data_IF_389846750663
#
_entry.id   IF_389846750663
#
_cell.length_a   1.000
_cell.length_b   1.000
_cell.length_c   1.000
_cell.angle_alpha   90.00
_cell.angle_beta   90.00
_cell.angle_gamma   90.00
#
_symmetry.space_group_name_H-M   'P 1'
#
loop_
_entity.id
_entity.type
_entity.pdbx_description
1 polymer ?
#
# COMPACT_ATOMS: atom_id res chain seq x y z
N UNK A 1 -31.50 34.73 -53.04
CA UNK A 1 -30.21 34.01 -53.33
C UNK A 1 -29.30 34.03 -52.54
N UNK A 2 -29.17 33.28 -51.05
CA UNK A 2 -28.00 32.97 -50.10
C UNK A 2 -27.89 32.07 -49.67
N UNK A 3 -26.76 31.44 -50.31
CA UNK A 3 -26.14 30.48 -49.71
C UNK A 3 -25.70 30.22 -48.52
N UNK A 4 -26.16 29.40 -47.53
CA UNK A 4 -25.42 29.36 -46.02
C UNK A 4 -24.22 27.77 -46.47
N UNK A 5 -23.36 28.64 -46.24
CA UNK A 5 -22.12 27.41 -46.01
C UNK A 5 -22.31 26.50 -44.80
N UNK A 6 -22.88 25.27 -44.77
CA UNK A 6 -22.28 24.32 -43.95
C UNK A 6 -21.22 24.20 -43.75
N UNK A 7 -20.42 24.71 -42.72
CA UNK A 7 -18.87 24.22 -42.77
C UNK A 7 -19.21 23.00 -41.78
N UNK A 8 -18.59 21.40 -42.53
CA UNK A 8 -18.47 20.51 -42.17
C UNK A 8 -16.99 20.39 -41.40
N UNK A 9 -17.25 20.26 -40.05
CA UNK A 9 -15.63 20.51 -39.09
C UNK A 9 -15.72 18.43 -39.38
N UNK A 10 -14.32 18.36 -40.23
CA UNK A 10 -13.54 17.17 -40.49
C UNK A 10 -13.22 16.37 -39.31
N UNK A 11 -14.02 15.68 -38.34
CA UNK A 11 -13.79 14.89 -37.51
C UNK A 11 -12.07 13.99 -38.28
N UNK A 12 -11.11 13.85 -37.15
CA UNK A 12 -10.36 13.43 -37.31
C UNK A 12 -10.29 11.73 -37.31
N UNK A 13 -9.80 10.96 -38.41
CA UNK A 13 -10.29 9.45 -37.58
C UNK A 13 -9.45 9.04 -36.47
N UNK A 14 -10.35 8.68 -35.81
CA UNK A 14 -9.84 7.88 -34.27
C UNK A 14 -9.35 6.61 -35.07
N UNK A 15 -7.52 6.71 -34.50
CA UNK A 15 -6.84 5.51 -34.72
C UNK A 15 -7.54 4.47 -34.15
N UNK A 16 -8.86 3.96 -34.73
CA UNK A 16 -9.13 2.26 -34.34
C UNK A 16 -8.19 1.22 -33.92
N UNK A 17 -7.13 1.34 -34.91
CA UNK A 17 -6.50 -0.06 -35.08
C UNK A 17 -5.65 -0.77 -34.07
N UNK A 18 -4.99 0.35 -33.36
CA UNK A 18 -3.76 -0.10 -32.37
C UNK A 18 -3.64 -0.26 -31.38
N UNK A 19 -5.00 0.39 -30.66
CA UNK A 19 -4.82 0.13 -29.22
C UNK A 19 -5.32 -0.94 -28.19
N UNK A 20 -5.78 -1.77 -29.25
CA UNK A 20 -6.10 -2.84 -28.50
C UNK A 20 -5.42 -4.30 -28.03
N UNK A 21 -4.29 -4.33 -28.01
CA UNK A 21 -3.18 -5.49 -28.07
C UNK A 21 -2.52 -5.28 -26.90
N UNK A 22 -2.07 -3.88 -26.57
CA UNK A 22 -1.12 -3.22 -25.36
C UNK A 22 -1.19 -3.81 -23.93
N UNK A 23 -0.36 -3.61 -23.33
CA UNK A 23 -0.07 -3.94 -21.91
C UNK A 23 -0.29 -2.42 -20.96
N UNK A 24 0.27 -1.64 -22.12
CA UNK A 24 0.32 0.00 -21.48
C UNK A 24 -0.32 1.15 -22.98
N UNK A 25 -0.69 2.09 -23.01
CA UNK A 25 -0.64 2.97 -24.07
C UNK A 25 0.77 3.68 -24.25
N UNK A 26 1.28 4.10 -25.60
CA UNK A 26 1.86 4.79 -25.93
C UNK A 26 2.51 6.06 -25.16
N UNK A 27 3.67 5.98 -24.49
CA UNK A 27 4.32 7.07 -23.74
C UNK A 27 3.85 7.11 -22.38
N UNK A 28 3.13 6.02 -22.00
CA UNK A 28 2.94 5.65 -20.83
C UNK A 28 4.01 4.60 -19.85
N UNK A 29 4.72 3.86 -20.72
CA UNK A 29 5.67 3.16 -20.05
C UNK A 29 6.74 4.25 -18.40
N UNK A 30 7.25 5.03 -18.69
CA UNK A 30 8.14 5.79 -17.78
C UNK A 30 6.89 6.64 -16.75
N UNK A 31 5.54 7.09 -16.79
CA UNK A 31 4.95 7.04 -15.85
C UNK A 31 4.68 6.03 -15.01
N UNK A 32 4.42 5.20 -16.14
CA UNK A 32 4.03 3.93 -15.25
C UNK A 32 4.74 2.97 -14.26
N UNK A 33 6.37 3.04 -14.79
CA UNK A 33 7.57 2.43 -13.71
C UNK A 33 7.89 3.69 -12.83
N UNK A 34 7.66 4.83 -12.96
CA UNK A 34 7.26 5.63 -11.55
C UNK A 34 6.28 5.29 -10.68
N UNK A 35 5.40 5.15 -11.09
CA UNK A 35 4.52 5.02 -10.01
C UNK A 35 4.71 3.29 -8.95
N UNK A 36 5.29 2.36 -10.55
CA UNK A 36 5.43 1.26 -9.89
C UNK A 36 6.46 0.96 -8.68
N UNK A 37 7.87 2.19 -9.39
CA UNK A 37 8.26 2.91 -7.43
C UNK A 37 7.37 3.36 -6.73
N UNK A 38 6.61 4.05 -6.28
CA UNK A 38 5.89 4.42 -5.52
C UNK A 38 5.12 3.78 -4.88
N UNK A 39 4.71 2.36 -5.46
CA UNK A 39 4.13 0.91 -4.74
C UNK A 39 5.29 0.57 -3.94
N UNK A 40 6.65 0.29 -4.52
CA UNK A 40 7.58 -0.24 -3.13
C UNK A 40 7.88 0.76 -2.46
N UNK A 41 8.37 1.80 -2.80
CA UNK A 41 8.18 3.07 -1.28
C UNK A 41 7.38 2.98 -0.24
N UNK A 42 6.46 3.17 -1.32
CA UNK A 42 4.91 2.75 -0.35
C UNK A 42 4.79 1.58 0.96
N UNK A 43 5.81 0.82 0.26
CA UNK A 43 5.73 -0.68 1.16
C UNK A 43 6.77 -0.10 2.25
N UNK A 44 7.62 0.21 1.93
CA UNK A 44 8.55 0.33 2.69
C UNK A 44 8.80 0.78 3.91
N UNK A 45 7.68 2.28 3.88
CA UNK A 45 7.45 2.97 4.26
C UNK A 45 6.62 2.28 5.47
N UNK A 46 5.85 1.49 4.77
CA UNK A 46 4.42 0.80 5.49
C UNK A 46 4.88 -0.14 6.74
N UNK A 47 6.27 -0.97 6.36
CA UNK A 47 6.69 -1.79 7.31
C UNK A 47 7.74 -1.59 8.12
N UNK A 48 8.50 -0.37 7.69
CA UNK A 48 9.22 0.44 8.67
C UNK A 48 8.42 1.07 9.77
N UNK A 49 7.29 1.24 10.14
CA UNK A 49 6.42 1.66 11.25
C UNK A 49 6.53 0.88 12.62
N UNK A 50 6.59 -0.70 12.43
CA UNK A 50 6.34 -1.78 13.68
C UNK A 50 7.79 -1.71 14.08
N UNK A 51 8.68 -1.56 13.86
CA UNK A 51 10.26 -1.10 14.61
C UNK A 51 10.02 -0.11 15.49
N UNK A 52 9.53 1.14 14.51
CA UNK A 52 9.13 2.29 15.41
C UNK A 52 8.57 2.63 17.11
N UNK A 53 7.42 1.50 16.97
CA UNK A 53 6.88 0.95 17.90
C UNK A 53 7.87 0.47 19.44
N UNK A 54 8.59 -0.32 19.21
CA UNK A 54 9.63 -0.55 19.80
C UNK A 54 10.74 0.30 20.41
N UNK A 55 11.55 1.07 19.36
CA UNK A 55 12.18 2.48 19.59
C UNK A 55 11.55 3.01 20.75
N UNK A 56 10.19 3.42 20.26
CA UNK A 56 9.43 5.05 20.87
C UNK A 56 9.36 3.97 22.30
N UNK A 57 8.59 3.01 22.68
CA UNK A 57 8.63 2.16 23.83
C UNK A 57 9.70 2.43 24.56
N UNK A 58 10.67 2.10 24.26
CA UNK A 58 12.10 2.27 24.73
C UNK A 58 12.70 3.65 25.17
N UNK A 59 12.81 4.48 24.28
CA UNK A 59 13.23 5.68 24.35
C UNK A 59 12.50 6.52 25.16
N UNK A 60 11.17 6.21 25.00
CA UNK A 60 10.04 7.30 26.00
C UNK A 60 9.84 6.24 27.05
N UNK A 61 9.98 5.39 27.65
CA UNK A 61 9.89 4.65 28.32
C UNK A 61 8.40 4.38 28.70
N UNK A 62 7.48 3.88 27.72
CA UNK A 62 6.15 3.93 27.68
C UNK A 62 5.73 2.53 27.45
N UNK A 63 4.33 2.74 28.42
CA UNK A 63 3.36 1.44 28.31
C UNK A 63 3.07 1.03 26.70
N UNK A 64 2.08 -0.56 26.77
CA UNK A 64 1.57 -0.81 25.75
C UNK A 64 0.97 -0.54 25.08
N UNK A 65 -0.03 0.49 25.91
CA UNK A 65 -1.34 0.98 25.24
C UNK A 65 -0.72 2.29 24.48
N UNK A 66 0.21 3.10 25.38
CA UNK A 66 1.01 4.27 24.58
C UNK A 66 1.60 4.09 23.35
N UNK A 67 2.87 2.96 23.60
CA UNK A 67 3.20 2.34 22.06
C UNK A 67 2.44 2.32 21.14
N UNK A 68 1.07 2.03 20.89
CA UNK A 68 0.21 0.89 20.61
C UNK A 68 -0.68 2.62 19.93
N UNK A 69 -0.05 4.08 20.21
CA UNK A 69 -0.48 5.26 19.39
C UNK A 69 0.40 5.73 18.37
N UNK A 70 1.55 4.73 17.91
CA UNK A 70 2.40 5.00 16.71
C UNK A 70 1.10 3.74 15.87
N UNK A 71 0.55 2.69 15.86
CA UNK A 71 -0.58 1.77 14.68
C UNK A 71 -0.89 2.99 14.83
N UNK A 72 -1.78 3.58 15.36
CA UNK A 72 -3.00 4.10 15.61
C UNK A 72 -2.77 5.71 14.81
N UNK A 73 -2.09 6.30 14.95
CA UNK A 73 -1.41 7.32 14.19
C UNK A 73 -1.27 6.90 12.67
N UNK A 74 -0.56 5.81 12.19
CA UNK A 74 -0.70 5.39 10.90
C UNK A 74 -2.22 4.98 10.62
N UNK A 75 -2.75 4.34 11.12
CA UNK A 75 -3.86 3.69 10.20
C UNK A 75 -5.07 4.64 10.70
N UNK A 76 -4.93 5.65 11.55
CA UNK A 76 -5.74 6.45 11.66
C UNK A 76 -5.77 7.58 10.63
N UNK A 77 -4.30 8.00 9.95
CA UNK A 77 -4.46 8.59 8.99
C UNK A 77 -5.26 7.87 7.82
N UNK A 78 -5.04 7.02 7.53
CA UNK A 78 -5.69 5.81 6.44
C UNK A 78 -7.13 6.44 6.37
N UNK A 79 -7.34 5.88 7.38
CA UNK A 79 -9.14 5.94 7.56
C UNK A 79 -9.80 7.32 7.83
N UNK A 80 -8.71 8.55 8.11
CA UNK A 80 -9.02 9.86 7.89
C UNK A 80 -9.31 10.20 6.74
N UNK A 81 -7.77 10.27 6.05
CA UNK A 81 -7.85 10.62 4.63
C UNK A 81 -8.17 9.75 3.29
N UNK A 82 -9.16 8.64 3.59
CA UNK A 82 -9.21 8.02 2.41
C UNK A 82 -10.65 9.06 1.67
N UNK A 83 -11.36 9.27 2.47
CA UNK A 83 -12.31 9.86 1.57
C UNK A 83 -11.90 11.68 1.49
N UNK A 84 -10.93 11.84 1.68
CA UNK A 84 -10.52 13.19 1.45
C UNK A 84 -10.05 13.30 -0.41
N UNK A 85 -9.36 11.95 -0.01
CA UNK A 85 -8.14 11.74 -1.14
C UNK A 85 -9.15 11.40 -2.38
N UNK A 86 -9.99 10.66 -1.93
CA UNK A 86 -11.61 10.55 -3.25
C UNK A 86 -11.86 11.67 -3.86
N UNK A 87 -11.79 12.92 -2.61
CA UNK A 87 -12.46 14.39 -3.05
C UNK A 87 -10.85 15.08 -4.14
N UNK A 88 -9.65 15.01 -3.71
CA UNK A 88 -8.71 15.80 -4.37
C UNK A 88 -8.51 14.73 -5.63
N UNK A 89 -8.65 13.64 -5.78
CA UNK A 89 -8.57 12.16 -7.48
C UNK A 89 -10.07 13.41 -7.70
N UNK A 90 -11.38 13.65 -7.67
CA UNK A 90 -12.28 14.11 -8.43
C UNK A 90 -11.89 15.85 -8.77
N UNK A 91 -11.27 16.29 -8.17
CA UNK A 91 -10.94 17.80 -8.57
C UNK A 91 -9.79 17.85 -9.30
N UNK A 92 -8.66 17.07 -8.94
CA UNK A 92 -7.15 17.18 -9.39
C UNK A 92 -6.56 16.64 -10.28
N UNK A 93 -7.70 15.45 -10.77
CA UNK A 93 -7.13 13.88 -11.73
C UNK A 93 -6.19 13.09 -10.80
N UNK A 94 -6.10 12.20 -10.89
CA UNK A 94 -5.48 10.73 -10.91
C UNK A 94 -3.37 11.18 -10.07
N UNK A 95 -3.20 12.24 -11.13
CA UNK A 95 -1.61 12.74 -11.37
C UNK A 95 -2.10 13.57 -10.01
N UNK A 96 -2.91 14.43 -10.00
CA UNK A 96 -2.88 15.62 -9.13
C UNK A 96 -2.79 14.77 -7.95
N UNK A 97 -3.52 14.04 -7.34
CA UNK A 97 -3.78 13.31 -6.15
C UNK A 97 -2.10 12.34 -5.55
N UNK A 98 -1.83 11.84 -6.68
CA UNK A 98 -0.37 11.14 -6.31
C UNK A 98 0.62 11.92 -6.58
N UNK A 99 0.79 13.33 -6.66
CA UNK A 99 1.73 14.25 -6.45
C UNK A 99 1.86 15.05 -5.16
N UNK A 100 0.02 15.23 -4.76
CA UNK A 100 -0.32 16.01 -3.04
C UNK A 100 0.02 14.52 -1.87
N UNK A 101 -0.06 13.49 -2.51
CA UNK A 101 0.13 12.07 -1.71
C UNK A 101 1.80 11.90 -1.47
N UNK A 102 2.87 11.87 -2.61
CA UNK A 102 3.65 12.40 -2.24
C UNK A 102 4.59 13.34 -2.44
N UNK A 103 4.04 14.68 -2.09
CA UNK A 103 4.63 15.46 -1.21
C UNK A 103 4.16 15.43 0.35
N UNK A 104 2.67 15.11 0.28
CA UNK A 104 2.64 14.89 1.98
C UNK A 104 3.17 14.08 2.80
N UNK A 105 3.67 12.72 1.84
CA UNK A 105 3.82 11.95 2.68
C UNK A 105 5.87 12.51 2.35
N UNK A 106 6.46 13.08 1.85
CA UNK A 106 7.66 13.68 1.89
C UNK A 106 7.93 14.68 2.96
N UNK A 107 7.06 15.65 3.37
CA UNK A 107 7.32 16.10 4.36
C UNK A 107 6.88 15.26 5.54
N UNK A 108 6.00 14.61 5.74
CA UNK A 108 6.06 13.39 6.90
C UNK A 108 7.22 13.35 7.46
N UNK A 109 8.03 12.55 6.26
CA UNK A 109 9.48 11.62 6.85
C UNK A 109 10.28 13.26 6.80
N UNK A 110 10.45 14.27 6.18
CA UNK A 110 11.36 15.75 6.82
C UNK A 110 10.59 15.80 7.92
N UNK A 111 9.79 15.63 8.36
CA UNK A 111 9.13 15.94 9.99
C UNK A 111 10.19 15.42 11.30
N UNK A 112 10.26 14.17 11.09
CA UNK A 112 11.54 13.62 11.79
C UNK A 112 12.52 14.23 11.95
N UNK A 113 13.56 15.53 11.29
CA UNK A 113 14.20 16.40 11.31
C UNK A 113 13.60 17.10 12.93
N UNK A 114 12.81 17.93 13.00
CA UNK A 114 12.35 18.78 14.20
C UNK A 114 12.14 17.90 15.22
N UNK A 115 11.24 17.00 14.95
CA UNK A 115 10.85 15.63 15.87
C UNK A 115 12.30 15.08 16.37
N UNK A 116 13.43 15.07 16.25
CA UNK A 116 14.32 14.69 16.94
C UNK A 116 14.90 15.11 17.98
N UNK A 117 14.79 16.66 17.36
CA UNK A 117 15.45 17.81 17.90
C UNK A 117 14.81 17.91 19.24
N UNK A 118 13.52 18.24 18.78
CA UNK A 118 12.13 18.36 20.15
C UNK A 118 12.33 17.31 21.01
N UNK A 119 12.65 16.42 20.86
CA UNK A 119 12.78 15.02 21.95
C UNK A 119 11.37 14.89 22.21
N UNK A 120 10.39 15.08 21.54
CA UNK A 120 8.63 14.47 21.53
C UNK A 120 8.56 13.94 21.32
N UNK A 121 7.41 13.02 22.33
CA UNK A 121 6.92 11.64 20.97
C UNK A 121 5.89 12.08 20.13
N UNK A 122 5.12 13.18 20.69
CA UNK A 122 4.13 13.86 20.09
C UNK A 122 4.26 14.64 18.85
N UNK A 123 5.74 15.34 18.67
CA UNK A 123 6.31 15.76 17.27
C UNK A 123 6.16 14.67 16.32
N UNK A 124 6.83 13.16 16.99
CA UNK A 124 6.82 12.46 16.12
C UNK A 124 5.57 11.54 15.59
N UNK A 125 4.71 11.09 16.51
CA UNK A 125 3.41 10.96 16.09
C UNK A 125 2.68 11.87 15.07
N UNK A 126 2.94 13.38 15.05
CA UNK A 126 2.44 14.18 14.04
C UNK A 126 2.83 14.02 12.75
N UNK A 127 4.52 13.78 12.77
CA UNK A 127 5.27 13.37 11.32
C UNK A 127 4.81 12.86 10.82
N UNK A 128 4.54 10.76 11.58
CA UNK A 128 4.00 9.88 11.29
C UNK A 128 2.84 9.79 11.06
N UNK A 129 2.06 10.74 11.55
CA UNK A 129 0.78 10.85 10.89
C UNK A 129 0.55 11.76 9.24
N UNK A 130 1.01 12.14 9.52
CA UNK A 130 1.57 13.29 8.09
C UNK A 130 1.88 12.64 7.00
N UNK A 131 3.35 11.50 7.03
CA UNK A 131 3.39 10.56 6.31
C UNK A 131 2.83 9.73 5.66
N UNK A 132 1.88 9.15 6.56
CA UNK A 132 1.29 8.40 6.34
C UNK A 132 -0.58 8.86 5.94
N UNK A 133 -0.97 9.67 5.84
CA UNK A 133 -1.74 10.94 5.31
C UNK A 133 -1.62 10.71 3.84
N UNK A 134 -0.47 11.49 3.47
CA UNK A 134 0.59 11.15 2.12
C UNK A 134 -0.02 10.08 1.73
N UNK A 135 0.76 8.51 2.01
CA UNK A 135 0.30 7.55 2.11
C UNK A 135 -1.05 6.73 1.59
N UNK A 136 -2.16 7.41 2.26
CA UNK A 136 -3.30 7.01 1.98
C UNK A 136 -3.42 7.62 0.75
N UNK A 137 -3.59 9.13 0.77
CA UNK A 137 -3.56 10.00 -0.87
C UNK A 137 -3.24 9.21 -1.73
N UNK A 138 -2.04 9.12 -1.77
CA UNK A 138 -1.25 8.15 -2.96
C UNK A 138 -1.50 6.75 -3.21
N UNK A 139 -1.77 6.02 -2.34
CA UNK A 139 -2.14 4.78 -2.69
C UNK A 139 -3.98 4.89 -3.43
N UNK A 140 -4.61 5.54 -2.72
CA UNK A 140 -6.23 6.11 -3.09
C UNK A 140 -6.33 6.73 -4.75
N UNK A 141 -5.32 7.02 -4.98
CA UNK A 141 -4.47 7.82 -6.31
C UNK A 141 -4.26 6.87 -7.34
N UNK A 142 -3.08 5.97 -6.79
CA UNK A 142 -2.52 5.72 -7.38
C UNK A 142 -3.01 4.04 -8.40
N UNK A 143 -3.37 3.53 -7.12
CA UNK A 143 -4.43 2.31 -7.86
C UNK A 143 -5.19 2.56 -9.38
N UNK A 144 -6.07 3.36 -9.01
CA UNK A 144 -6.77 3.68 -10.39
C UNK A 144 -6.22 4.59 -11.41
N UNK A 145 -5.14 5.28 -11.20
CA UNK A 145 -4.13 5.65 -12.06
C UNK A 145 -3.49 4.53 -13.15
N UNK A 146 -2.63 3.43 -12.53
CA UNK A 146 -2.02 2.43 -13.21
C UNK A 146 -3.23 1.86 -13.93
N UNK A 147 -4.30 1.68 -13.53
CA UNK A 147 -5.72 1.12 -14.35
C UNK A 147 -5.99 1.49 -15.42
N UNK A 148 -5.78 3.28 -15.70
CA UNK A 148 -6.16 3.76 -16.50
C UNK A 148 -5.14 4.53 -17.78
N UNK A 149 -3.61 3.69 -17.76
CA UNK A 149 -2.64 4.15 -18.29
C UNK A 149 -2.69 2.81 -19.52
N UNK A 150 -3.64 1.87 -19.45
CA UNK A 150 -3.93 0.99 -20.92
C UNK A 150 -4.87 0.66 -21.04
N UNK A 151 -5.32 -0.30 -22.08
CA UNK A 151 -6.87 -0.99 -22.22
C UNK A 151 -7.49 -1.42 -21.18
N UNK A 152 -9.06 -1.70 -20.91
CA UNK A 152 -9.50 -1.89 -19.95
C UNK A 152 -9.41 -3.29 -19.76
N UNK A 153 -9.25 -4.11 -20.68
CA UNK A 153 -9.38 -5.60 -20.77
C UNK A 153 -8.18 -5.87 -19.62
N UNK A 154 -7.07 -5.23 -19.82
CA UNK A 154 -5.60 -5.50 -18.80
C UNK A 154 -5.89 -4.62 -17.83
N UNK A 155 -6.66 -3.86 -17.56
CA UNK A 155 -6.70 -2.90 -16.45
C UNK A 155 -6.12 -3.77 -14.86
N UNK A 156 -6.84 -4.48 -14.47
CA UNK A 156 -6.58 -5.91 -13.50
C UNK A 156 -5.25 -6.42 -13.74
N UNK A 157 -4.58 -7.05 -14.19
CA UNK A 157 -3.31 -7.25 -14.56
C UNK A 157 -2.17 -6.29 -14.17
N UNK A 158 -2.62 -5.17 -14.63
CA UNK A 158 -1.52 -3.62 -14.61
C UNK A 158 -1.72 -3.74 -13.08
N UNK A 159 -3.10 -3.53 -12.87
CA UNK A 159 -2.91 -3.17 -11.11
C UNK A 159 -1.70 -4.13 -10.25
N UNK A 160 -2.57 -5.37 -10.86
CA UNK A 160 -1.73 -6.80 -9.94
C UNK A 160 0.03 -6.28 -10.25
N UNK A 161 0.46 -6.45 -11.57
CA UNK A 161 1.73 -6.20 -11.64
C UNK A 161 2.24 -4.67 -10.68
N UNK A 162 1.81 -3.35 -10.38
CA UNK A 162 1.89 -2.50 -10.11
C UNK A 162 2.22 -2.76 -8.62
N UNK A 163 1.11 -3.41 -7.87
CA UNK A 163 0.96 -3.90 -6.90
C UNK A 163 1.95 -4.79 -5.92
N UNK A 164 2.42 -5.76 -7.36
CA UNK A 164 3.69 -6.80 -6.68
C UNK A 164 5.13 -5.96 -6.00
N UNK A 165 4.97 -4.95 -6.44
CA UNK A 165 6.39 -4.26 -5.85
C UNK A 165 6.50 -3.47 -4.60
N UNK A 166 5.18 -3.27 -4.13
CA UNK A 166 4.93 -3.20 -2.39
C UNK A 166 5.30 -4.22 -1.75
N UNK A 167 5.49 -5.56 -1.73
CA UNK A 167 6.12 -6.38 -0.56
C UNK A 167 7.32 -6.97 -1.33
N UNK A 168 7.93 -6.20 -2.20
CA UNK A 168 9.22 -6.11 -2.29
C UNK A 168 9.85 -4.50 -1.41
N UNK A 169 9.15 -3.95 -1.74
CA UNK A 169 9.48 -2.62 -0.73
C UNK A 169 9.58 -2.70 0.47
N UNK A 170 7.97 -3.65 1.35
CA UNK A 170 7.77 -3.99 2.49
C UNK A 170 9.54 -4.83 3.04
N UNK A 171 9.66 -5.78 2.34
CA UNK A 171 10.85 -6.66 2.57
C UNK A 171 12.21 -5.22 2.87
N UNK A 172 12.23 -4.60 1.70
CA UNK A 172 13.29 -3.46 2.27
C UNK A 172 13.20 -2.84 3.08
N UNK A 173 12.14 -2.53 3.96
CA UNK A 173 11.58 -1.43 4.81
C UNK A 173 11.89 -2.54 5.99
N UNK A 174 11.68 -3.47 6.39
CA UNK A 174 12.69 -4.40 7.22
C UNK A 174 13.64 -4.55 7.60
N UNK A 175 14.35 -4.84 6.15
CA UNK A 175 15.69 -4.58 6.25
C UNK A 175 16.22 -3.36 6.96
N UNK A 176 15.95 -2.58 5.86
CA UNK A 176 16.81 -1.08 6.36
C UNK A 176 16.45 -0.81 8.17
N UNK A 177 14.89 -0.95 8.46
CA UNK A 177 14.91 -0.75 9.72
C UNK A 177 15.48 -1.88 10.95
N UNK A 178 16.07 -3.02 10.07
CA UNK A 178 16.88 -3.99 11.21
C UNK A 178 18.28 -2.99 11.19
N UNK A 179 18.65 -2.90 9.95
CA UNK A 179 19.97 -2.48 9.56
C UNK A 179 20.50 -1.15 9.94
N UNK A 180 19.38 -0.18 9.90
CA UNK A 180 19.56 1.27 10.09
C UNK A 180 19.32 1.82 11.57
N UNK A 181 18.01 1.09 11.90
CA UNK A 181 17.45 1.94 13.24
C UNK A 181 17.86 0.47 14.23
N UNK A 182 17.34 -0.47 14.39
CA UNK A 182 17.37 -1.76 15.35
C UNK A 182 18.83 -2.01 15.71
N UNK A 183 19.81 -2.18 14.77
CA UNK A 183 20.78 -2.26 15.24
C UNK A 183 21.79 -1.14 16.33
N UNK A 184 21.33 0.01 16.21
CA UNK A 184 21.83 0.99 16.85
C UNK A 184 20.74 1.76 18.40
N UNK A 185 20.02 0.72 18.38
CA UNK A 185 19.44 0.52 19.97
C UNK A 185 20.01 0.03 20.81
N UNK A 186 20.30 0.95 21.62
CA UNK A 186 20.89 0.42 23.46
C UNK A 186 19.92 -0.62 23.86
N UNK A 187 20.50 -2.17 23.49
CA UNK A 187 19.98 -2.94 24.35
C UNK A 187 19.66 -2.88 25.93
N UNK A 188 19.82 -1.96 26.47
CA UNK A 188 19.85 -1.91 27.46
C UNK A 188 18.20 -2.06 28.39
N UNK A 189 17.65 -2.53 29.26
CA UNK A 189 16.49 -2.93 29.92
C UNK A 189 15.52 -1.40 30.43
N UNK A 190 14.44 -1.43 30.16
CA UNK A 190 13.96 -0.23 31.37
C UNK A 190 14.54 0.05 33.10
N UNK A 191 14.50 -1.58 33.55
CA UNK A 191 15.99 -0.57 34.55
C UNK A 191 17.06 -0.38 34.72
N UNK A 192 17.47 -0.60 33.64
CA UNK A 192 19.39 -0.41 33.38
C UNK A 192 18.92 0.88 32.89
N UNK A 193 18.52 1.76 31.78
CA UNK A 193 17.84 2.91 31.88
C UNK A 193 17.34 3.77 32.84
N UNK A 194 16.62 3.13 33.60
CA UNK A 194 16.18 4.39 35.10
C UNK A 194 17.56 4.24 36.01
N UNK A 195 18.43 3.29 35.94
CA UNK A 195 19.63 3.76 36.79
C UNK A 195 20.62 4.22 35.93
N UNK A 196 20.37 4.50 34.66
CA UNK A 196 21.61 5.49 34.11
C UNK A 196 21.54 6.94 34.58
N UNK A 197 22.87 8.03 34.71
CA UNK A 197 22.80 8.98 34.71
C UNK A 197 22.05 9.81 33.98
N UNK A 198 21.41 10.98 34.72
CA UNK A 198 20.36 11.92 33.27
C UNK A 198 21.38 12.27 32.17
N UNK A 199 22.23 12.57 31.88
CA UNK A 199 23.26 12.77 31.00
C UNK A 199 23.77 12.05 29.90
N UNK A 200 23.83 11.03 30.78
CA UNK A 200 24.07 9.28 29.76
C UNK A 200 22.36 9.08 28.93
N UNK A 201 21.32 8.94 29.76
CA UNK A 201 20.18 9.21 29.43
C UNK A 201 19.71 9.76 28.19
N UNK A 202 19.92 10.97 28.44
CA UNK A 202 19.85 11.96 26.95
C UNK A 202 20.62 11.62 26.25
N UNK A 203 22.00 11.28 26.15
CA UNK A 203 22.92 10.88 24.94
C UNK A 203 22.14 9.77 24.40
N UNK A 204 21.83 8.75 25.46
CA UNK A 204 21.40 7.22 24.14
C UNK A 204 20.33 7.90 23.85
N UNK A 205 19.10 8.20 24.08
CA UNK A 205 18.11 8.44 23.12
C UNK A 205 18.00 9.58 22.37
N UNK A 206 19.06 10.73 22.54
CA UNK A 206 19.04 11.74 21.58
C UNK A 206 19.79 10.97 20.44
N UNK A 207 20.78 9.62 20.31
CA UNK A 207 21.18 8.97 19.63
C UNK A 207 20.68 7.97 18.58
N UNK A 208 19.45 7.43 19.58
CA UNK A 208 18.41 6.05 19.01
C UNK A 208 17.52 7.02 18.14
N UNK A 209 17.37 8.15 18.88
CA UNK A 209 16.13 9.27 17.80
C UNK A 209 16.92 9.28 16.69
N UNK A 210 18.56 9.55 16.68
CA UNK A 210 18.61 9.89 15.04
C UNK A 210 18.82 8.97 14.42
N UNK A 211 19.48 7.73 14.85
CA UNK A 211 19.31 6.31 13.99
C UNK A 211 17.91 5.97 13.63
N UNK A 212 16.67 6.63 14.27
CA UNK A 212 15.41 6.86 13.26
C UNK A 212 15.41 7.83 12.63
N UNK A 213 15.89 8.80 12.80
CA UNK A 213 15.80 10.02 11.36
C UNK A 213 16.32 10.05 10.13
N UNK A 214 17.33 9.38 10.50
CA UNK A 214 18.08 9.05 9.10
C UNK A 214 17.34 8.82 8.19
N UNK A 215 17.00 7.31 8.40
CA UNK A 215 15.52 6.22 7.49
C UNK A 215 14.62 6.88 7.03
N UNK A 216 13.98 7.75 7.96
CA UNK A 216 12.87 8.44 7.44
C UNK A 216 13.21 9.55 6.58
N UNK A 217 14.27 10.71 6.84
CA UNK A 217 14.31 12.01 6.28
C UNK A 217 14.76 11.06 4.75
N UNK A 218 15.26 9.87 4.65
CA UNK A 218 15.80 9.60 3.07
C UNK A 218 14.81 8.94 2.16
N UNK A 219 13.50 8.48 3.30
CA UNK A 219 12.00 8.23 2.45
C UNK A 219 11.51 9.14 2.30
N UNK A 220 11.77 10.34 3.07
CA UNK A 220 10.91 11.71 2.78
C UNK A 220 11.65 12.37 1.13
N UNK A 221 12.71 12.64 1.39
CA UNK A 221 13.34 12.54 -0.33
C UNK A 221 13.16 12.19 -1.21
N UNK A 222 12.93 10.59 -1.06
CA UNK A 222 12.94 9.83 -2.30
C UNK A 222 11.13 10.20 -2.63
N UNK A 223 10.27 10.10 -1.78
CA UNK A 223 8.75 10.89 -1.96
C UNK A 223 8.83 11.90 -3.12
N UNK A 224 9.55 12.83 -2.34
CA UNK A 224 9.66 14.32 -2.94
C UNK A 224 10.51 14.12 -4.56
N UNK A 225 11.54 13.21 -4.23
CA UNK A 225 12.13 13.08 -6.16
C UNK A 225 11.28 12.37 -6.96
N UNK A 226 10.40 11.42 -6.47
CA UNK A 226 9.27 10.66 -7.09
C UNK A 226 8.06 11.97 -7.51
N UNK A 227 7.62 12.95 -6.66
CA UNK A 227 7.01 13.84 -7.21
C UNK A 227 7.61 14.58 -8.19
N UNK A 228 8.69 15.63 -8.57
CA UNK A 228 9.82 15.92 -8.98
C UNK A 228 9.11 14.91 -9.87
N UNK A 229 9.63 13.77 -10.34
CA UNK A 229 10.10 13.30 -11.66
C UNK A 229 8.57 12.74 -12.50
N UNK A 230 7.51 12.86 -11.41
CA UNK A 230 6.38 12.65 -11.89
C UNK A 230 5.41 13.57 -12.24
N UNK A 231 5.79 14.51 -11.65
CA UNK A 231 5.64 16.36 -11.48
C UNK A 231 5.96 17.09 -13.30
N UNK A 232 6.92 16.50 -13.65
CA UNK A 232 7.61 16.53 -15.03
C UNK A 232 7.12 16.07 -15.93
N UNK A 233 6.60 14.33 -16.05
CA UNK A 233 6.43 13.80 -17.15
C UNK A 233 4.94 14.26 -17.65
N UNK A 234 4.41 14.58 -18.51
CA UNK A 234 3.68 14.75 -19.20
C UNK A 234 2.50 13.80 -19.10
N UNK A 235 1.66 13.69 -18.71
CA UNK A 235 0.50 12.64 -19.10
C UNK A 235 -0.87 12.93 -19.59
N UNK A 236 -1.00 12.83 -20.92
CA UNK A 236 -2.41 13.03 -21.17
C UNK A 236 -2.97 12.27 -20.27
N UNK A 237 -3.83 12.47 -19.13
CA UNK A 237 -4.56 12.24 -18.84
C UNK A 237 -6.14 12.33 -20.00
N UNK A 238 -6.74 11.20 -20.27
CA UNK A 238 -8.08 11.35 -20.54
C UNK A 238 -8.59 11.83 -19.60
N UNK A 239 -9.67 13.13 -20.23
CA UNK A 239 -10.21 13.91 -18.86
C UNK A 239 -11.55 12.83 -19.00
N UNK A 240 -11.51 12.83 -17.46
CA UNK A 240 -12.83 12.19 -16.93
C UNK A 240 -13.24 13.08 -17.08
N UNK A 241 -14.51 12.83 -18.03
CA UNK A 241 -15.65 13.85 -18.24
C UNK A 241 -16.15 14.28 -17.20
N UNK A 242 -16.05 15.09 -16.67
CA UNK A 242 -16.47 16.23 -15.14
C UNK A 242 -17.89 16.55 -16.02
N UNK A 243 -18.96 15.35 -15.75
CA UNK A 243 -20.34 15.96 -16.23
C UNK A 243 -20.83 17.06 -15.23
N UNK A 244 -20.63 18.25 -15.86
CA UNK A 244 -20.39 19.75 -15.06
C UNK A 244 -22.44 19.89 -14.60
N UNK A 245 -22.77 18.63 -14.40
CA UNK A 245 -24.09 18.95 -13.95
C UNK A 245 -24.60 17.72 -12.70
N UNK A 246 -23.38 16.65 -12.28
CA UNK A 246 -23.62 15.76 -11.73
C UNK A 246 -23.88 16.26 -9.85
N UNK A 247 -24.90 16.14 -9.39
CA UNK A 247 -24.96 15.87 -8.02
C UNK A 247 -23.81 16.41 -6.97
N UNK A 248 -23.19 16.86 -5.91
CA UNK A 248 -22.30 16.94 -5.01
C UNK A 248 -22.10 15.69 -4.67
N UNK A 249 -20.43 15.70 -4.07
CA UNK A 249 -19.97 14.23 -3.97
C UNK A 249 -20.60 13.36 -2.66
N UNK A 250 -21.68 13.53 -2.03
CA UNK A 250 -22.74 12.98 -1.47
C UNK A 250 -23.57 11.87 -2.30
N UNK A 251 -24.27 12.88 -4.00
CA UNK A 251 -24.87 12.18 -4.26
C UNK A 251 -23.97 10.98 -5.19
N UNK A 252 -22.58 11.21 -5.60
CA UNK A 252 -21.95 10.01 -6.18
C UNK A 252 -21.41 9.01 -5.30
N UNK A 253 -21.48 9.44 -4.07
CA UNK A 253 -21.19 7.82 -3.12
C UNK A 253 -22.28 7.20 -2.94
N UNK A 254 -23.40 8.09 -3.08
CA UNK A 254 -25.27 7.14 -2.58
C UNK A 254 -24.79 6.50 -4.22
N UNK A 255 -24.79 6.70 -4.97
CA UNK A 255 -24.82 5.75 -6.23
C UNK A 255 -23.98 4.65 -6.22
N UNK A 256 -22.76 4.89 -5.73
CA UNK A 256 -21.63 3.75 -5.77
C UNK A 256 -21.91 2.69 -4.60
N UNK A 257 -22.58 3.71 -3.37
CA UNK A 257 -23.44 2.31 -2.66
C UNK A 257 -24.32 1.42 -3.17
N UNK A 258 -24.94 2.33 -3.79
CA UNK A 258 -26.69 1.28 -4.53
C UNK A 258 -25.97 0.44 -5.62
N UNK A 259 -24.83 0.73 -6.46
CA UNK A 259 -24.22 -0.51 -7.39
C UNK A 259 -23.96 -1.94 -6.52
N UNK A 260 -24.50 -2.66 -6.64
CA UNK A 260 -24.15 -3.97 -5.64
C UNK A 260 -22.77 -4.45 -5.56
N UNK A 261 -22.36 -4.39 -7.34
CA UNK A 261 -20.97 -4.73 -7.66
C UNK A 261 -19.86 -4.44 -7.25
N UNK A 262 -20.17 -2.70 -6.99
CA UNK A 262 -19.27 -2.14 -6.14
C UNK A 262 -19.05 -2.27 -4.27
N UNK A 263 -20.45 -2.46 -4.14
CA UNK A 263 -20.81 -2.48 -3.15
C UNK A 263 -20.49 -4.24 -1.98
N UNK A 264 -20.37 -5.09 -2.84
CA UNK A 264 -19.91 -6.41 -2.84
C UNK A 264 -18.64 -6.32 -2.82
N UNK A 265 -17.73 -5.70 -4.16
CA UNK A 265 -16.11 -5.51 -3.47
C UNK A 265 -15.78 -5.10 -2.24
N UNK A 266 -16.21 -4.02 -1.96
CA UNK A 266 -15.76 -2.94 -0.67
C UNK A 266 -16.17 -4.62 0.73
N UNK A 267 -16.69 -4.98 0.47
CA UNK A 267 -17.22 -6.78 1.13
C UNK A 267 -16.01 -7.35 1.48
N UNK A 268 -16.33 -7.53 -0.11
CA UNK A 268 -15.22 -8.85 -0.29
C UNK A 268 -13.52 -8.35 0.44
N UNK A 269 -13.47 -6.91 -0.35
CA UNK A 269 -11.95 -6.04 -0.27
C UNK A 269 -11.79 -6.21 1.87
N UNK A 270 -12.89 -5.92 2.69
CA UNK A 270 -12.65 -5.83 4.34
C UNK A 270 -12.33 -7.18 4.79
N UNK A 271 -12.88 -8.40 4.38
CA UNK A 271 -12.68 -9.77 4.92
C UNK A 271 -11.02 -10.28 3.99
N UNK A 272 -11.21 -9.64 2.93
CA UNK A 272 -10.05 -10.01 1.72
C UNK A 272 -8.69 -9.81 3.00
N UNK A 273 -8.69 -8.29 3.54
CA UNK A 273 -7.68 -7.70 4.32
C UNK A 273 -7.78 -8.47 5.89
N UNK A 274 -8.88 -8.34 5.85
CA UNK A 274 -8.70 -8.99 7.77
C UNK A 274 -8.55 -10.64 7.94
N UNK A 275 -9.16 -11.86 6.79
CA UNK A 275 -7.92 -12.89 6.16
C UNK A 275 -6.79 -12.84 6.52
N UNK A 276 -5.97 -11.76 5.02
CA UNK A 276 -4.72 -11.58 5.02
C UNK A 276 -3.57 -11.09 6.35
N UNK A 277 -4.39 -10.69 7.54
CA UNK A 277 -3.53 -9.85 8.50
C UNK A 277 -3.99 -11.15 9.61
N UNK A 278 -5.33 -12.17 10.04
CA UNK A 278 -5.39 -12.87 10.38
C UNK A 278 -4.12 -14.20 10.06
N UNK A 279 -4.23 -14.19 9.24
CA UNK A 279 -3.25 -15.42 8.09
C UNK A 279 -1.72 -15.51 8.80
N UNK A 280 -1.19 -14.17 8.73
CA UNK A 280 0.28 -13.86 8.91
C UNK A 280 0.40 -13.53 10.49
N UNK A 281 -0.69 -13.12 11.04
CA UNK A 281 -0.21 -12.80 12.60
C UNK A 281 -0.57 -14.01 13.12
N UNK A 282 -1.08 -15.39 12.86
CA UNK A 282 -1.66 -16.67 13.82
C UNK A 282 -0.72 -17.37 12.88
N UNK A 283 -0.04 -17.40 11.47
CA UNK A 283 1.16 -18.29 11.74
C UNK A 283 2.34 -18.62 12.19
N UNK A 284 2.74 -17.90 13.16
CA UNK A 284 3.83 -17.69 14.15
C UNK A 284 3.22 -18.53 15.32
N UNK A 285 1.97 -18.59 15.71
CA UNK A 285 1.23 -19.26 16.62
C UNK A 285 0.87 -20.47 16.22
N UNK A 286 0.67 -20.87 14.92
CA UNK A 286 0.49 -21.89 14.39
C UNK A 286 1.48 -22.58 14.79
N UNK A 287 2.89 -22.90 13.94
CA UNK A 287 3.60 -23.34 13.86
C UNK A 287 4.29 -23.80 15.21
N UNK A 288 4.53 -22.96 16.06
CA UNK A 288 5.13 -23.14 17.36
C UNK A 288 4.54 -24.26 18.21
N UNK A 289 2.44 -23.88 18.00
CA UNK A 289 1.87 -25.41 18.54
C UNK A 289 1.89 -26.53 17.58
N UNK A 290 1.72 -26.54 16.44
CA UNK A 290 2.02 -27.24 15.50
C UNK A 290 3.25 -28.13 15.67
N UNK A 291 4.40 -27.62 15.56
CA UNK A 291 5.88 -28.44 15.65
C UNK A 291 6.52 -27.71 16.90
N UNK A 292 5.97 -27.61 18.12
CA UNK A 292 6.44 -27.28 19.32
C UNK A 292 8.19 -27.12 19.39
N UNK A 293 8.38 -26.01 18.52
CA UNK A 293 9.43 -25.28 18.11
C UNK A 293 9.39 -23.86 18.46
N UNK A 294 10.63 -23.43 18.69
CA UNK A 294 11.03 -22.14 19.32
C UNK A 294 10.30 -20.75 18.01
N UNK A 295 9.79 -19.69 18.94
CA UNK A 295 9.63 -18.70 18.21
C UNK A 295 10.64 -18.20 16.74
N UNK A 296 11.48 -18.40 16.94
CA UNK A 296 12.41 -18.23 15.92
C UNK A 296 12.47 -18.57 15.11
N UNK A 297 12.54 -20.18 15.34
CA UNK A 297 12.29 -21.14 14.32
C UNK A 297 10.90 -21.17 13.33
N UNK A 298 9.53 -20.66 14.41
CA UNK A 298 8.66 -20.20 14.18
C UNK A 298 8.73 -18.90 12.70
N UNK A 299 9.25 -17.79 13.21
CA UNK A 299 9.57 -16.84 12.15
C UNK A 299 10.21 -17.35 10.80
N UNK A 300 10.99 -18.25 11.14
CA UNK A 300 11.46 -18.47 9.43
C UNK A 300 10.54 -19.00 8.94
N UNK A 301 9.77 -19.94 9.25
CA UNK A 301 8.23 -20.29 8.35
C UNK A 301 7.37 -18.82 8.16
N UNK A 302 7.09 -17.94 8.90
CA UNK A 302 6.43 -17.11 8.13
C UNK A 302 7.05 -16.44 7.04
N UNK A 303 8.41 -16.00 7.18
CA UNK A 303 9.38 -15.87 6.61
C UNK A 303 9.56 -16.18 4.99
N UNK A 304 9.07 -17.53 4.78
CA UNK A 304 8.52 -18.68 4.09
C UNK A 304 7.64 -18.39 3.58
N UNK A 305 6.38 -18.00 4.31
CA UNK A 305 5.17 -17.65 3.75
C UNK A 305 5.20 -16.02 2.77
N UNK A 306 6.09 -14.96 3.47
CA UNK A 306 5.96 -13.93 2.42
C UNK A 306 6.96 -14.05 1.54
N UNK A 307 7.63 -15.05 1.21
CA UNK A 307 8.13 -15.20 -0.09
C UNK A 307 7.72 -15.80 -0.77
N UNK A 308 6.60 -17.09 -0.38
CA UNK A 308 5.71 -17.72 -1.15
C UNK A 308 4.97 -16.54 -1.76
N UNK A 309 4.33 -15.37 -1.09
CA UNK A 309 3.33 -14.51 -1.16
C UNK A 309 4.00 -13.77 -2.86
N UNK A 310 5.55 -13.35 -2.63
CA UNK A 310 5.21 -12.34 -3.29
C UNK A 310 5.86 -13.04 -4.90
N UNK A 311 6.84 -14.38 -4.34
CA UNK A 311 6.63 -15.48 -5.58
C UNK A 311 5.58 -15.82 -6.66
N UNK A 312 4.36 -16.08 -5.91
CA UNK A 312 3.13 -16.35 -6.77
C UNK A 312 2.27 -14.60 -6.70
N UNK A 313 2.41 -13.78 -6.59
CA UNK A 313 2.15 -12.70 -6.98
C UNK A 313 2.80 -12.47 -8.71
N UNK A 314 4.13 -12.34 -8.93
CA UNK A 314 4.30 -12.39 -9.86
C UNK A 314 3.83 -13.57 -11.18
N UNK A 315 4.21 -14.58 -10.05
CA UNK A 315 3.26 -16.06 -11.13
C UNK A 315 1.64 -15.45 -11.46
N UNK A 316 1.13 -14.98 -10.83
CA UNK A 316 -0.42 -14.80 -11.02
C UNK A 316 -0.48 -13.58 -12.10
N UNK A 317 0.73 -12.26 -11.92
CA UNK A 317 0.31 -11.75 -13.08
C UNK A 317 0.60 -12.16 -14.61
N UNK A 318 1.50 -13.19 -14.59
CA UNK A 318 1.94 -13.89 -15.56
C UNK A 318 0.62 -14.72 -16.08
N UNK A 319 -0.05 -15.17 -15.11
CA UNK A 319 -1.28 -16.24 -15.38
C UNK A 319 -2.75 -15.33 -15.83
N UNK A 320 -2.39 -14.72 -15.61
CA UNK A 320 -3.41 -13.13 -15.98
C UNK A 320 -3.10 -12.91 -17.74
N UNK A 321 -2.31 -13.20 -17.85
CA UNK A 321 -2.06 -12.73 -19.41
C UNK A 321 -2.44 -14.03 -20.47
N UNK A 322 -2.57 -15.14 -19.54
CA UNK A 322 -3.76 -15.98 -20.57
C UNK A 322 -5.09 -16.62 -19.84
N UNK A 323 -5.45 -16.23 -18.61
CA UNK A 323 -6.53 -16.68 -17.69
C UNK A 323 -6.96 -15.45 -17.52
N UNK A 324 -8.52 -15.41 -17.39
CA UNK A 324 -9.50 -14.65 -16.83
C UNK A 324 -8.81 -14.46 -15.14
N UNK A 325 -8.96 -12.78 -15.08
CA UNK A 325 -8.93 -12.50 -13.69
C UNK A 325 -9.49 -13.28 -12.67
N UNK A 326 -10.83 -13.40 -13.33
CA UNK A 326 -11.63 -13.78 -11.86
C UNK A 326 -11.97 -15.18 -11.84
N UNK A 327 -11.84 -16.05 -12.65
CA UNK A 327 -11.42 -17.42 -12.85
C UNK A 327 -10.11 -18.16 -11.72
N UNK A 328 -8.98 -17.33 -11.53
CA UNK A 328 -7.80 -17.16 -11.08
C UNK A 328 -8.47 -16.67 -10.09
N UNK A 329 -8.81 -15.77 -9.42
CA UNK A 329 -9.44 -15.42 -7.98
C UNK A 329 -10.95 -16.55 -7.46
N UNK A 330 -11.62 -17.07 -8.18
CA UNK A 330 -12.35 -17.84 -7.64
C UNK A 330 -11.69 -19.42 -7.41
N UNK A 331 -10.94 -19.81 -8.33
CA UNK A 331 -9.64 -20.48 -7.97
C UNK A 331 -8.71 -20.81 -6.85
N UNK A 332 -8.51 -19.27 -6.36
CA UNK A 332 -7.54 -18.95 -5.35
C UNK A 332 -8.04 -18.77 -3.78
N UNK A 333 -9.55 -18.59 -4.24
CA UNK A 333 -10.34 -18.68 -2.99
C UNK A 333 -10.61 -19.67 -2.65
N UNK A 334 -11.15 -20.75 -3.43
CA UNK A 334 -11.32 -22.40 -3.20
C UNK A 334 -10.72 -22.51 -2.78
N UNK A 335 -9.60 -22.60 -3.50
CA UNK A 335 -7.81 -23.17 -3.03
C UNK A 335 -8.07 -22.81 -1.39
N UNK A 336 -7.66 -21.54 -1.15
CA UNK A 336 -7.59 -21.05 0.42
C UNK A 336 -8.86 -21.50 1.22
N UNK A 337 -9.95 -21.70 0.78
CA UNK A 337 -10.89 -22.52 1.75
C UNK A 337 -10.34 -24.21 2.30
N UNK A 338 -10.26 -24.68 1.17
CA UNK A 338 -9.91 -26.22 1.52
C UNK A 338 -8.51 -26.20 1.79
N UNK A 339 -7.45 -25.35 1.49
CA UNK A 339 -5.93 -25.21 2.56
C UNK A 339 -6.87 -24.72 4.37
N UNK A 340 -7.60 -23.24 4.58
CA UNK A 340 -7.90 -23.21 5.67
C UNK A 340 -8.61 -24.86 6.56
N UNK A 341 -9.40 -25.18 5.86
CA UNK A 341 -10.20 -26.49 6.14
C UNK A 341 -8.92 -27.51 7.11
N UNK A 342 -8.06 -27.75 5.88
CA UNK A 342 -7.15 -28.95 6.05
C UNK A 342 -6.50 -28.94 7.08
N UNK A 343 -5.83 -27.15 7.49
CA UNK A 343 -5.09 -26.51 8.27
C UNK A 343 -5.96 -26.94 9.98
N UNK A 344 -7.07 -26.99 10.00
CA UNK A 344 -7.92 -27.06 11.11
C UNK A 344 -7.42 -28.35 11.63
N UNK A 345 -7.89 -29.01 10.57
CA UNK A 345 -7.62 -30.80 11.14
C UNK A 345 -6.26 -31.58 11.24
N UNK A 346 -5.79 -30.81 10.77
CA UNK A 346 -4.04 -31.02 10.48
C UNK A 346 -3.07 -30.70 11.11
N UNK A 347 -3.06 -30.30 12.88
CA UNK A 347 -1.73 -29.84 13.36
C UNK A 347 -0.48 -30.70 13.84
N UNK A 348 -0.29 -30.71 12.19
CA UNK A 348 1.35 -30.92 11.96
C UNK A 348 2.27 -30.30 11.08
N UNK A 349 3.51 -31.00 10.78
CA UNK A 349 3.96 -30.44 9.23
C UNK A 349 3.05 -29.99 8.14
N UNK A 350 2.08 -30.74 7.90
CA UNK A 350 1.49 -30.53 6.45
C UNK A 350 0.41 -29.62 6.76
N UNK A 351 -0.07 -29.04 8.13
CA UNK A 351 -1.15 -27.70 8.48
C UNK A 351 -0.10 -27.36 8.49
N UNK A 352 1.15 -26.94 8.96
CA UNK A 352 2.19 -25.62 8.43
C UNK A 352 2.26 -25.62 6.99
N UNK A 353 2.71 -26.43 6.21
CA UNK A 353 2.80 -26.39 4.93
C UNK A 353 1.26 -25.71 4.17
N UNK A 354 0.31 -26.20 4.65
CA UNK A 354 -1.15 -25.67 4.07
C UNK A 354 -1.14 -24.09 4.51
N UNK A 355 -0.63 -23.78 5.67
CA UNK A 355 -1.03 -22.29 6.52
C UNK A 355 -0.36 -21.78 5.53
N UNK A 356 1.20 -21.70 5.15
CA UNK A 356 2.04 -21.36 4.32
C UNK A 356 1.84 -20.70 2.62
N UNK A 357 1.24 -21.68 2.47
CA UNK A 357 0.42 -22.24 1.05
C UNK A 357 -0.69 -21.15 1.09
N UNK A 358 -1.16 -20.77 2.14
CA UNK A 358 -2.39 -19.73 2.27
C UNK A 358 -1.74 -18.57 1.33
N UNK A 359 -0.72 -17.82 1.64
CA UNK A 359 0.19 -16.78 1.11
C UNK A 359 0.12 -16.75 0.11
N UNK A 360 0.63 -18.01 -0.74
CA UNK A 360 0.07 -18.09 -2.07
C UNK A 360 -1.28 -17.76 -2.99
N UNK A 361 -2.65 -18.32 -2.42
CA UNK A 361 -3.60 -18.01 -2.43
C UNK A 361 -3.82 -16.40 -2.49
N UNK A 362 -3.45 -15.53 -1.32
CA UNK A 362 -3.79 -14.61 -0.92
C UNK A 362 -3.29 -13.66 -1.86
N UNK A 363 -2.27 -13.82 -2.36
CA UNK A 363 -1.27 -12.71 -3.10
C UNK A 363 -2.06 -11.95 -4.54
N UNK A 364 -3.03 -13.06 -5.03
CA UNK A 364 -3.54 -11.85 -6.22
C UNK A 364 -4.70 -11.07 -5.60
N UNK A 365 -5.53 -11.54 -4.15
CA UNK A 365 -6.56 -11.06 -3.97
C UNK A 365 -6.76 -9.51 -4.27
N UNK A 366 -6.14 -8.70 -3.28
CA UNK A 366 -6.36 -7.45 -2.99
C UNK A 366 -6.33 -6.52 -4.46
N UNK A 367 -5.47 -6.86 -5.14
CA UNK A 367 -5.21 -5.69 -6.34
C UNK A 367 -6.44 -6.43 -7.55
N UNK A 368 -6.99 -7.72 -7.43
CA UNK A 368 -7.82 -8.33 -8.47
C UNK A 368 -9.48 -7.79 -7.56
N UNK A 369 -9.68 -7.92 -6.14
CA UNK A 369 -10.66 -8.09 -6.10
C UNK A 369 -11.07 -6.31 -6.21
N UNK A 370 -10.27 -5.16 -6.16
CA UNK A 370 -10.17 -3.96 -6.33
C UNK A 370 -10.29 -3.81 -7.82
N UNK A 371 -9.60 -3.97 -8.72
CA UNK A 371 -10.01 -3.78 -9.83
C UNK A 371 -11.37 -4.58 -10.59
N UNK A 372 -11.63 -5.58 -10.21
CA UNK A 372 -12.95 -6.25 -10.30
C UNK A 372 -14.28 -5.35 -9.98
N UNK A 373 -13.89 -4.87 -8.85
CA UNK A 373 -14.90 -3.66 -8.26
C UNK A 373 -15.12 -2.36 -9.14
N UNK A 374 -14.03 -1.85 -9.26
CA UNK A 374 -13.86 -0.72 -9.96
C UNK A 374 -14.19 -0.69 -11.71
N UNK A 375 -14.07 -2.07 -11.88
CA UNK A 375 -14.77 -2.46 -13.71
C UNK A 375 -16.10 -2.12 -13.87
N UNK A 376 -16.28 -1.26 -15.02
CA UNK A 376 -17.34 -0.99 -16.09
C UNK A 376 -17.88 0.08 -14.99
N UNK A 377 -17.75 0.88 -13.89
CA UNK A 377 -17.81 2.08 -12.84
C UNK A 377 -17.90 3.48 -13.30
N UNK A 378 -16.89 3.58 -14.47
CA UNK A 378 -16.69 4.52 -15.96
C UNK A 378 -16.52 6.18 -14.87
N UNK A 379 -17.44 7.04 -15.44
CA UNK A 379 -17.08 8.40 -14.51
C UNK A 379 -17.71 8.17 -12.89
N UNK A 380 -17.84 7.37 -12.33
CA UNK A 380 -18.07 6.70 -10.70
C UNK A 380 -16.55 6.48 -10.28
N UNK A 381 -15.51 5.99 -11.20
CA UNK A 381 -13.96 5.36 -10.70
C UNK A 381 -13.73 6.27 -9.89
#
# INVERSE_FOLDING_TARGET
MTATRDSVAEEAPVQKGVAKRGFLYPGMVLPFCLLVSCFAAWGMAGDMTAPLVKVFRSVFSMNNAQSSLVQSAYYGAYFCLAIPAAFINSRLGYKGGVLIGLVLAGTGGLLFIPATYAMTYSVFLTALFTLAAGLSILETSANPFVMSMGPEHNATRRLNFAQAFNPIGSNLGVLLADLLILSKVNPATAEQRKAMSHEVLLATQSAELKAVMGPYVALGLLYILLAVMIGRVKVVERPVESSAGASGGTGRLMRLLRNKRYSFGVVAQYFNVSAQTCIWTYTLHYVTSALKVSDDVAGDWLQASLIIFLVFRFLMVGLMGRFDARKLLLLMCSLGIALSLFAMVSVNILGVLAIISLSACISLLFPTIYGEALKGLGEDT
#
